data_IF_502078843902
#
_entry.id   IF_502078843902
#
_cell.length_a   1.000
_cell.length_b   1.000
_cell.length_c   1.000
_cell.angle_alpha   90.00
_cell.angle_beta   90.00
_cell.angle_gamma   90.00
#
_symmetry.space_group_name_H-M   'P 1'
#
loop_
_entity.id
_entity.type
_entity.pdbx_description
1 polymer ?
#
# COMPACT_ATOMS: atom_id res chain seq x y z
N UNK A 1 -11.58 -4.39 12.18
CA UNK A 1 -12.93 -3.43 12.45
C UNK A 1 -12.69 -2.88 10.94
N UNK A 2 -13.36 -1.77 10.58
CA UNK A 2 -12.97 -0.90 9.42
C UNK A 2 -13.21 0.28 10.10
N UNK A 3 -11.93 1.02 9.37
CA UNK A 3 -11.87 2.62 9.99
C UNK A 3 -13.09 3.23 10.45
N UNK A 4 -13.24 4.41 11.19
CA UNK A 4 -14.15 5.10 10.77
C UNK A 4 -13.49 6.79 9.62
N UNK A 5 -14.40 7.32 9.41
CA UNK A 5 -14.10 8.69 7.89
C UNK A 5 -13.26 9.52 9.19
N UNK A 6 -13.16 9.83 10.27
CA UNK A 6 -12.41 10.63 11.05
C UNK A 6 -11.09 10.26 11.12
N UNK A 7 -10.80 8.73 11.33
CA UNK A 7 -9.57 8.03 10.90
C UNK A 7 -8.49 8.58 9.80
N UNK A 8 -8.61 8.97 8.89
CA UNK A 8 -7.76 9.63 7.81
C UNK A 8 -8.80 10.86 6.56
N UNK A 9 -7.81 11.27 6.40
CA UNK A 9 -8.41 12.57 5.62
C UNK A 9 -9.33 11.86 4.40
N UNK A 10 -9.93 12.78 4.12
CA UNK A 10 -11.07 12.67 2.81
C UNK A 10 -10.21 11.88 1.49
N UNK A 11 -9.22 12.22 1.23
CA UNK A 11 -8.52 11.62 -0.12
C UNK A 11 -8.66 10.09 -0.26
N UNK A 12 -8.27 9.46 1.26
CA UNK A 12 -7.70 8.38 1.12
C UNK A 12 -9.31 7.25 1.65
N UNK A 13 -10.12 7.96 1.16
CA UNK A 13 -11.53 7.17 1.43
C UNK A 13 -11.85 6.16 0.32
N UNK A 14 -11.47 6.86 -1.00
CA UNK A 14 -11.83 5.99 -2.33
C UNK A 14 -10.71 4.89 -2.18
N UNK A 15 -9.57 4.91 -1.32
CA UNK A 15 -8.87 3.73 -1.11
C UNK A 15 -9.29 2.43 -0.25
N UNK A 16 -9.58 3.46 0.91
CA UNK A 16 -10.56 2.38 2.08
C UNK A 16 -11.72 1.69 1.62
N UNK A 17 -12.60 2.40 0.73
CA UNK A 17 -13.87 1.40 0.63
C UNK A 17 -13.79 0.41 -0.86
N UNK A 18 -12.64 0.64 -1.22
CA UNK A 18 -12.16 -0.50 -1.81
C UNK A 18 -11.68 -1.58 -0.99
N UNK A 19 -12.02 -1.87 0.09
CA UNK A 19 -11.75 -3.51 0.84
C UNK A 19 -12.14 -3.71 1.39
N UNK A 20 -12.95 -4.95 0.86
CA UNK A 20 -13.88 -5.74 1.96
C UNK A 20 -13.68 -6.45 2.81
N UNK A 21 -14.34 -6.33 3.93
CA UNK A 21 -14.37 -7.05 4.86
C UNK A 21 -13.84 -6.57 5.70
N UNK A 22 -13.88 -6.86 7.53
CA UNK A 22 -13.07 -6.19 8.60
C UNK A 22 -12.11 -6.61 9.29
N UNK A 23 -11.33 -7.64 8.14
CA UNK A 23 -9.90 -8.07 8.91
C UNK A 23 -9.12 -8.00 7.57
N UNK A 24 -8.35 -6.62 8.20
CA UNK A 24 -7.33 -6.29 7.02
C UNK A 24 -6.00 -7.24 7.32
N UNK A 25 -5.80 -7.65 7.80
CA UNK A 25 -4.65 -9.10 7.67
C UNK A 25 -4.74 -10.17 6.67
N UNK A 26 -5.81 -10.39 7.18
CA UNK A 26 -6.60 -11.47 5.98
C UNK A 26 -6.64 -11.12 4.52
N UNK A 27 -7.11 -9.80 4.30
CA UNK A 27 -6.98 -9.14 3.11
C UNK A 27 -5.81 -9.04 2.71
N UNK A 28 -5.02 -8.47 3.28
CA UNK A 28 -3.39 -8.34 2.83
C UNK A 28 -2.73 -9.67 2.21
N UNK A 29 -2.50 -10.74 3.08
CA UNK A 29 -2.61 -12.42 2.88
C UNK A 29 -3.12 -12.85 1.38
N UNK A 30 -4.47 -12.67 1.52
CA UNK A 30 -4.85 -13.02 0.00
C UNK A 30 -4.74 -11.70 -0.92
N UNK A 31 -3.91 -10.59 -0.77
CA UNK A 31 -4.08 -9.92 -1.95
C UNK A 31 -2.25 -10.01 -2.59
N UNK A 32 -1.58 -10.91 -1.54
CA UNK A 32 0.03 -11.12 -1.64
C UNK A 32 -0.18 -12.46 -2.56
N UNK A 33 -1.04 -13.58 -2.80
CA UNK A 33 -1.25 -14.68 -3.42
C UNK A 33 -1.57 -14.58 -4.79
N UNK A 34 -3.15 -13.36 -4.69
CA UNK A 34 -3.69 -13.52 -6.05
C UNK A 34 -2.89 -11.92 -6.89
N UNK A 35 -2.45 -11.55 -5.98
CA UNK A 35 -1.47 -9.98 -7.11
C UNK A 35 -0.35 -10.53 -7.40
N UNK A 36 0.31 -11.66 -7.01
CA UNK A 36 1.62 -12.53 -6.90
C UNK A 36 1.17 -13.38 -8.75
N UNK A 37 -0.10 -14.11 -8.53
CA UNK A 37 -0.17 -14.65 -9.40
C UNK A 37 -0.38 -13.97 -10.82
N UNK A 38 -1.66 -13.11 -10.84
CA UNK A 38 -1.83 -12.06 -11.54
C UNK A 38 -0.06 -10.86 -12.08
N UNK A 39 0.19 -10.71 -11.23
CA UNK A 39 1.61 -10.04 -11.76
C UNK A 39 2.50 -10.68 -12.93
N UNK A 40 2.79 -12.05 -12.31
CA UNK A 40 3.51 -13.22 -12.84
C UNK A 40 3.07 -13.09 -14.56
N UNK A 41 1.80 -13.01 -14.93
CA UNK A 41 1.66 -13.71 -15.80
C UNK A 41 1.77 -12.38 -16.85
N UNK A 42 1.97 -11.33 -16.55
CA UNK A 42 2.05 -9.96 -17.43
C UNK A 42 3.94 -10.18 -17.90
N UNK A 43 3.86 -10.29 -19.84
CA UNK A 43 5.15 -10.41 -20.27
C UNK A 43 6.23 -9.08 -19.72
N UNK A 44 7.47 -9.62 -19.75
CA UNK A 44 8.61 -8.65 -19.72
C UNK A 44 8.31 -7.58 -20.55
N UNK A 45 8.09 -8.05 -22.19
CA UNK A 45 7.44 -6.76 -22.78
C UNK A 45 6.48 -6.16 -22.54
N UNK A 46 5.55 -6.43 -22.29
CA UNK A 46 4.00 -5.83 -22.00
C UNK A 46 4.27 -5.05 -19.98
N UNK A 47 5.36 -5.26 -19.42
CA UNK A 47 5.60 -4.40 -18.35
C UNK A 47 6.23 -3.25 -18.34
N UNK A 48 6.83 -2.74 -20.04
CA UNK A 48 7.44 -1.71 -20.07
C UNK A 48 6.13 -0.80 -21.10
N UNK A 49 4.94 -1.22 -21.17
CA UNK A 49 3.81 -0.62 -21.62
C UNK A 49 3.54 0.51 -20.96
N UNK A 50 2.57 1.59 -21.81
CA UNK A 50 2.25 2.90 -21.56
C UNK A 50 1.07 3.17 -22.07
N UNK A 51 -0.16 3.16 -21.18
CA UNK A 51 -1.57 2.96 -21.73
C UNK A 51 -1.39 5.00 -22.85
N UNK A 52 -0.42 5.91 -22.31
CA UNK A 52 -0.26 6.96 -23.25
C UNK A 52 0.83 7.69 -22.63
N UNK A 53 1.18 8.35 -23.43
CA UNK A 53 2.28 8.65 -23.67
C UNK A 53 3.39 9.42 -22.71
N UNK A 54 2.16 10.05 -21.70
CA UNK A 54 2.70 10.75 -20.34
C UNK A 54 1.93 10.21 -19.25
N UNK A 55 2.05 8.57 -19.37
CA UNK A 55 1.41 7.94 -18.06
C UNK A 55 3.01 6.94 -18.15
N UNK A 56 2.92 6.66 -16.83
CA UNK A 56 4.08 5.47 -16.28
C UNK A 56 3.53 4.28 -17.30
N UNK A 57 4.99 3.82 -16.92
CA UNK A 57 5.17 2.32 -17.97
C UNK A 57 4.30 1.38 -16.71
N UNK A 58 4.16 -0.12 -16.70
CA UNK A 58 3.69 -0.74 -15.42
C UNK A 58 4.43 -1.18 -14.93
N UNK A 59 5.92 -0.98 -14.67
CA UNK A 59 7.14 -1.17 -14.39
C UNK A 59 7.13 0.21 -13.26
N UNK A 60 7.24 1.41 -13.78
CA UNK A 60 7.11 2.02 -12.68
C UNK A 60 5.74 2.58 -11.72
N UNK A 61 4.57 1.82 -12.22
CA UNK A 61 3.15 2.02 -11.60
C UNK A 61 3.53 0.87 -10.46
N UNK A 62 3.89 -0.15 -10.59
CA UNK A 62 4.17 -0.88 -9.68
C UNK A 62 5.32 -0.83 -8.63
N UNK A 63 6.63 -0.21 -8.80
CA UNK A 63 7.30 0.79 -8.34
C UNK A 63 6.76 1.28 -7.40
N UNK A 64 5.94 2.34 -7.57
CA UNK A 64 4.90 3.37 -6.90
C UNK A 64 4.61 2.61 -6.20
N UNK A 65 3.57 1.58 -6.14
CA UNK A 65 2.96 0.64 -5.68
C UNK A 65 3.84 -0.01 -4.34
N UNK A 66 5.10 -0.48 -4.77
CA UNK A 66 5.95 -1.06 -4.03
C UNK A 66 6.49 -0.01 -3.00
N UNK A 67 6.68 1.47 -2.97
CA UNK A 67 7.07 2.57 -2.69
C UNK A 67 6.03 3.39 -1.61
N UNK A 68 4.98 3.14 -2.07
CA UNK A 68 3.52 3.89 -1.53
C UNK A 68 3.46 3.09 -0.19
N UNK A 69 3.68 1.58 -0.25
CA UNK A 69 3.14 0.18 0.62
C UNK A 69 4.27 0.57 1.67
N UNK A 70 5.54 0.71 1.57
CA UNK A 70 6.86 1.25 1.93
C UNK A 70 6.60 2.55 3.06
N UNK A 71 5.82 2.93 2.21
CA UNK A 71 5.60 4.65 3.26
C UNK A 71 4.55 4.65 4.31
N UNK A 72 3.83 3.70 3.84
CA UNK A 72 2.64 3.66 4.39
C UNK A 72 2.77 2.81 5.99
N UNK A 73 3.39 1.40 5.28
CA UNK A 73 4.20 0.81 6.37
C UNK A 73 5.01 1.47 7.99
N UNK A 74 5.69 2.13 7.25
CA UNK A 74 6.98 3.22 7.87
C UNK A 74 5.89 4.15 8.95
N UNK A 75 4.95 4.87 8.37
CA UNK A 75 4.07 5.50 9.30
C UNK A 75 2.73 4.96 10.33
N UNK A 76 2.68 3.48 9.58
CA UNK A 76 1.91 2.70 10.71
C UNK A 76 3.10 2.42 12.06
N UNK A 77 4.64 1.84 11.39
CA UNK A 77 5.63 1.66 12.66
C UNK A 77 5.33 2.75 13.40
N UNK A 78 5.54 3.86 13.03
CA UNK A 78 6.13 5.35 13.82
C UNK A 78 4.84 5.52 14.66
N UNK A 79 3.61 5.48 13.99
CA UNK A 79 2.47 5.50 14.84
C UNK A 79 2.26 4.32 15.98
N UNK A 80 1.96 3.48 15.69
CA UNK A 80 1.88 2.16 16.34
C UNK A 80 3.63 2.18 17.80
N UNK A 81 4.93 3.03 17.77
CA UNK A 81 5.03 2.81 18.24
C UNK A 81 5.20 4.29 19.03
N UNK A 82 4.15 4.78 19.08
CA UNK A 82 3.85 6.08 19.93
C UNK A 82 4.96 7.18 19.47
N UNK A 83 5.59 7.24 18.42
CA UNK A 83 6.63 8.35 17.95
C UNK A 83 5.85 9.98 18.07
N UNK A 84 6.64 10.72 18.71
CA UNK A 84 5.19 11.99 18.88
C UNK A 84 5.61 12.95 17.50
N UNK A 85 6.71 12.82 16.58
CA UNK A 85 7.45 13.69 15.92
C UNK A 85 5.99 13.47 14.55
N UNK A 86 5.45 14.43 13.66
CA UNK A 86 5.13 14.58 12.50
C UNK A 86 6.14 14.02 11.64
N UNK A 87 5.39 13.18 10.37
CA UNK A 87 5.86 13.05 9.23
C UNK A 87 5.75 13.73 8.20
N UNK A 88 6.90 13.82 7.24
CA UNK A 88 6.95 14.48 5.79
C UNK A 88 6.10 13.94 4.78
N UNK A 89 5.77 14.62 3.83
CA UNK A 89 5.35 14.19 2.73
C UNK A 89 6.18 13.36 1.63
N UNK A 90 5.17 12.29 1.28
CA UNK A 90 5.89 11.54 -0.19
C UNK A 90 5.51 11.78 -1.09
N UNK A 91 6.38 12.78 -2.37
CA UNK A 91 5.92 12.94 -3.76
C UNK A 91 6.43 12.07 -4.33
N UNK A 92 5.09 11.19 -5.23
CA UNK A 92 5.19 10.07 -5.83
C UNK A 92 5.92 9.92 -7.25
N UNK A 93 5.96 11.63 -7.67
CA UNK A 93 6.39 11.80 -9.12
C UNK A 93 8.20 11.81 -8.92
N UNK A 94 8.20 12.22 -7.81
CA UNK A 94 9.49 12.77 -7.35
C UNK A 94 10.31 11.26 -7.11
N UNK A 95 9.71 10.09 -6.60
CA UNK A 95 9.79 8.81 -6.49
C UNK A 95 9.86 8.12 -7.33
N UNK A 96 9.27 8.09 -8.58
CA UNK A 96 8.86 7.25 -9.72
C UNK A 96 9.70 7.63 -10.55
N UNK A 97 10.31 8.85 -10.95
CA UNK A 97 11.52 9.45 -11.74
C UNK A 97 12.97 9.01 -10.78
N UNK A 98 13.18 8.97 -9.44
CA UNK A 98 13.92 8.87 -8.92
C UNK A 98 14.03 7.12 -9.21
N UNK A 99 13.26 6.45 -8.82
CA UNK A 99 13.61 4.79 -9.19
C UNK A 99 13.71 4.43 -10.47
N UNK A 100 13.53 4.75 -11.40
CA UNK A 100 14.39 4.77 -12.93
C UNK A 100 14.04 3.07 -13.15
N UNK A 101 13.21 2.99 -12.70
CA UNK A 101 12.29 1.58 -12.86
C UNK A 101 12.20 0.54 -14.30
N UNK A 102 12.34 1.29 -15.25
CA UNK A 102 12.24 0.67 -16.40
C UNK A 102 13.55 0.27 -16.67
N UNK A 103 14.75 0.33 -16.37
CA UNK A 103 15.99 -0.24 -16.36
C UNK A 103 15.95 -1.66 -15.53
N UNK A 104 15.09 -2.16 -14.48
CA UNK A 104 15.52 -3.17 -13.83
C UNK A 104 13.72 -4.01 -14.14
N UNK A 105 14.25 -5.55 -14.78
CA UNK A 105 13.07 -6.80 -15.10
C UNK A 105 11.78 -6.31 -14.16
N UNK A 106 10.89 -7.10 -15.31
CA UNK A 106 9.45 -7.14 -14.60
C UNK A 106 9.73 -8.26 -13.47
N UNK A 107 10.02 -9.22 -13.60
CA UNK A 107 10.69 -10.38 -12.71
C UNK A 107 11.05 -9.79 -10.90
N UNK A 108 12.33 -8.42 -11.26
CA UNK A 108 12.56 -8.03 -9.95
C UNK A 108 11.59 -7.42 -9.33
N UNK A 109 10.34 -6.61 -10.12
CA UNK A 109 9.44 -5.78 -9.45
C UNK A 109 8.56 -6.25 -8.68
N UNK A 110 8.19 -7.54 -9.32
CA UNK A 110 7.18 -8.64 -8.81
C UNK A 110 8.02 -9.55 -7.60
N UNK A 111 9.44 -9.59 -7.38
CA UNK A 111 9.76 -10.20 -6.21
C UNK A 111 9.72 -9.22 -5.51
N UNK A 112 9.93 -7.68 -5.68
CA UNK A 112 10.42 -6.70 -4.60
C UNK A 112 8.31 -6.44 -3.60
N UNK A 113 7.60 -6.53 -4.89
CA UNK A 113 6.21 -6.82 -4.41
C UNK A 113 6.25 -7.58 -2.99
N UNK A 114 6.31 -8.80 -3.49
CA UNK A 114 6.55 -10.08 -2.26
C UNK A 114 7.07 -9.77 -0.95
N UNK A 115 8.23 -9.32 -1.22
CA UNK A 115 9.22 -8.64 0.09
C UNK A 115 8.75 -7.69 1.10
N UNK A 116 8.05 -6.84 0.23
CA UNK A 116 7.33 -5.69 0.93
C UNK A 116 5.99 -5.78 1.22
N UNK A 117 5.56 -6.57 0.87
CA UNK A 117 4.00 -7.59 1.28
C UNK A 117 4.04 -8.04 2.12
N UNK A 118 5.07 -9.34 2.63
CA UNK A 118 5.63 -10.06 2.98
C UNK A 118 6.09 -9.30 4.80
N UNK A 119 7.24 -7.79 4.61
CA UNK A 119 7.22 -7.52 5.69
C UNK A 119 5.99 -6.79 6.69
N UNK A 120 5.25 -6.18 5.46
CA UNK A 120 4.13 -5.51 5.81
C UNK A 120 3.11 -6.42 6.47
N UNK A 121 2.79 -7.55 6.60
CA UNK A 121 2.14 -8.68 6.99
C UNK A 121 2.42 -9.03 8.31
N UNK A 122 4.25 -9.33 8.07
CA UNK A 122 5.15 -9.60 9.60
C UNK A 122 4.96 -8.16 10.39
N UNK A 123 4.75 -7.13 10.11
CA UNK A 123 5.02 -6.35 10.73
C UNK A 123 2.84 -6.09 11.14
N UNK A 124 1.96 -6.06 11.03
CA UNK A 124 0.66 -6.03 11.28
C UNK A 124 0.09 -7.27 11.95
N UNK A 125 1.12 -8.68 11.76
CA UNK A 125 0.49 -9.51 12.72
C UNK A 125 1.55 -9.30 14.07
N UNK A 126 2.44 -8.56 14.23
CA UNK A 126 2.69 -8.18 15.64
C UNK A 126 2.01 -7.11 16.20
N UNK A 127 0.79 -6.58 15.71
CA UNK A 127 -0.46 -6.27 16.49
C UNK A 127 -1.25 -6.95 17.01
N UNK A 128 -1.64 -7.08 18.75
CA UNK A 128 -2.47 -7.88 18.98
C UNK A 128 -4.05 -7.65 17.64
N UNK A 129 -4.31 -9.27 17.42
CA UNK A 129 -5.93 -8.88 17.00
C UNK A 129 -6.99 -7.90 17.82
N UNK A 130 -7.71 -7.34 16.43
CA UNK A 130 -8.39 -6.99 17.01
C UNK A 130 -9.69 -6.34 17.78
N UNK A 131 -9.54 -7.82 18.41
CA UNK A 131 -10.68 -8.17 19.19
C UNK A 131 -10.13 -8.79 20.97
N UNK A 132 -8.65 -8.90 20.61
CA UNK A 132 -7.90 -9.00 22.08
C UNK A 132 -7.80 -7.47 22.54
N UNK A 133 -7.63 -7.83 23.92
CA UNK A 133 -7.57 -7.13 25.63
C UNK A 133 -6.11 -6.18 25.20
N UNK A 134 -6.44 -4.53 25.24
CA UNK A 134 -5.56 -3.70 24.60
C UNK A 134 -4.98 -3.80 22.98
N UNK A 135 -5.62 -4.63 22.59
CA UNK A 135 -5.37 -4.12 20.83
C UNK A 135 -6.04 -2.76 20.42
N UNK A 136 -7.26 -2.41 20.94
CA UNK A 136 -7.64 -1.31 20.36
C UNK A 136 -7.02 -0.07 20.55
N UNK A 137 -5.91 -0.14 21.60
CA UNK A 137 -5.32 1.37 21.78
C UNK A 137 -4.38 1.22 20.49
N UNK A 138 -3.54 0.42 20.23
CA UNK A 138 -2.47 0.47 19.06
C UNK A 138 -3.13 0.85 17.74
N UNK A 139 -4.13 -0.13 17.66
CA UNK A 139 -5.27 0.56 16.15
C UNK A 139 -5.67 1.67 16.43
N UNK A 140 -5.78 1.88 17.07
CA UNK A 140 -6.59 3.33 17.05
C UNK A 140 -5.44 4.67 17.69
N UNK A 141 -4.52 3.93 17.31
CA UNK A 141 -3.13 5.27 17.79
C UNK A 141 -3.16 5.89 16.06
N UNK A 142 -2.99 7.69 16.75
CA UNK A 142 -3.08 8.45 15.69
C UNK A 142 -1.52 9.08 15.52
N UNK A 143 -1.21 9.53 14.06
CA UNK A 143 0.45 10.34 14.20
C UNK A 143 -0.35 11.32 12.76
N UNK A 144 0.69 12.25 12.82
CA UNK A 144 0.34 13.48 11.50
C UNK A 144 1.28 12.70 10.54
N UNK A 145 1.14 12.55 9.78
CA UNK A 145 1.86 12.24 8.42
C UNK A 145 1.08 13.50 7.06
N UNK A 146 2.17 14.06 5.92
CA UNK A 146 1.58 15.17 5.43
C UNK A 146 0.47 16.20 5.72
N UNK A 147 0.93 16.80 6.89
CA UNK A 147 -0.13 17.65 7.58
C UNK A 147 -1.40 17.01 8.10
N UNK A 148 -1.99 15.78 8.07
CA UNK A 148 -3.04 15.07 8.25
C UNK A 148 -2.96 13.92 9.18
N UNK A 149 -3.94 14.05 9.89
CA UNK A 149 -3.64 12.65 11.01
C UNK A 149 -4.71 11.23 10.48
N UNK A 150 -3.84 10.56 10.51
CA UNK A 150 -4.07 8.99 10.18
C UNK A 150 -4.12 7.94 11.38
N UNK A 151 -4.85 6.68 11.91
CA UNK A 151 -4.65 5.71 12.20
C UNK A 151 -3.80 4.67 12.57
N UNK A 152 -3.47 3.46 12.86
CA UNK A 152 -2.93 2.82 12.32
C UNK A 152 -3.64 1.98 11.60
N UNK A 153 -5.19 1.62 11.84
CA UNK A 153 -5.81 1.09 11.37
C UNK A 153 -6.09 1.55 9.61
N UNK A 154 -6.33 2.96 10.05
CA UNK A 154 -6.69 3.50 8.35
C UNK A 154 -5.44 3.24 7.25
N UNK A 155 -4.40 3.10 8.12
CA UNK A 155 -2.98 3.28 7.58
C UNK A 155 -3.16 1.65 6.77
N UNK A 156 -2.96 0.49 7.50
CA UNK A 156 -3.12 -0.95 7.19
C UNK A 156 -4.02 -0.78 6.18
N UNK A 157 -5.59 -0.53 6.20
CA UNK A 157 -6.61 -0.28 4.92
C UNK A 157 -6.32 0.52 3.81
N UNK A 158 -5.27 1.43 4.10
CA UNK A 158 -4.94 2.12 3.12
C UNK A 158 -3.97 1.11 1.87
N UNK A 159 -2.88 0.76 2.81
CA UNK A 159 -2.31 -0.12 1.97
C UNK A 159 -3.32 -1.54 1.01
N UNK A 160 -4.01 -1.90 1.72
CA UNK A 160 -4.88 -2.89 0.95
C UNK A 160 -5.61 -2.33 -0.27
N UNK A 161 -6.45 -0.76 0.05
CA UNK A 161 -7.32 -0.42 -0.78
C UNK A 161 -6.35 0.83 -2.03
N UNK A 162 -5.05 0.74 -1.63
CA UNK A 162 -4.24 1.53 -2.61
C UNK A 162 -3.77 0.72 -3.71
N UNK A 163 -3.54 -1.00 -3.04
CA UNK A 163 -2.67 -2.23 -4.51
C UNK A 163 -4.40 -2.43 -5.25
N UNK A 164 -5.49 -2.31 -4.44
CA UNK A 164 -6.81 -2.72 -5.38
C UNK A 164 -7.06 -1.70 -6.21
N UNK A 165 -6.67 -0.48 -5.75
CA UNK A 165 -6.75 0.34 -6.78
C UNK A 165 -6.14 0.55 -8.36
N UNK A 166 -4.48 0.22 -7.81
CA UNK A 166 -4.07 0.37 -8.84
C UNK A 166 -4.23 -1.27 -9.66
N UNK A 167 -4.33 -2.37 -9.06
CA UNK A 167 -4.74 -3.47 -9.73
C UNK A 167 -6.16 -3.12 -11.04
N UNK A 168 -6.94 -2.66 -10.43
CA UNK A 168 -8.18 -2.00 -10.98
C UNK A 168 -7.66 -0.93 -12.71
N UNK A 169 -6.97 -0.33 -12.16
CA UNK A 169 -5.72 0.81 -13.09
C UNK A 169 -5.63 -0.56 -14.14
N UNK A 170 -4.64 -1.09 -13.86
CA UNK A 170 -3.79 -2.18 -14.64
C UNK A 170 -4.89 -2.90 -15.54
N UNK A 171 -5.62 -3.38 -15.32
CA UNK A 171 -7.21 -4.13 -15.98
C UNK A 171 -7.71 -3.59 -17.09
N UNK A 172 -7.58 -2.53 -16.69
CA UNK A 172 -8.61 -1.40 -17.16
C UNK A 172 -7.84 -0.62 -18.19
N UNK A 173 -6.60 -0.53 -18.08
CA UNK A 173 -5.40 0.49 -19.02
C UNK A 173 -4.85 0.02 -19.84
N UNK A 174 -3.88 -0.87 -18.48
CA UNK A 174 -2.90 -1.43 -19.68
C UNK A 174 -2.83 -2.89 -20.08
N UNK A 175 -3.89 -3.82 -19.91
CA UNK A 175 -3.95 -4.81 -20.41
C UNK A 175 -5.77 -4.90 -21.66
#
# INVERSE_FOLDING_TARGET
MRPKENEAVSYYHGYINRVEGNDVVSVLERQLDETTAFLSDISEEKSLHRYSPDKWSLRELLNHVNDGERVFLFRALWFARAFPDPLPSYDQDVGVAGARADEFDWANHVAEFRAVRAATLAFFRTIPAENAAGSEEVWNRTGIASGNPFTVRALAYIVAGHLAHHIEVIKEKYL
#
